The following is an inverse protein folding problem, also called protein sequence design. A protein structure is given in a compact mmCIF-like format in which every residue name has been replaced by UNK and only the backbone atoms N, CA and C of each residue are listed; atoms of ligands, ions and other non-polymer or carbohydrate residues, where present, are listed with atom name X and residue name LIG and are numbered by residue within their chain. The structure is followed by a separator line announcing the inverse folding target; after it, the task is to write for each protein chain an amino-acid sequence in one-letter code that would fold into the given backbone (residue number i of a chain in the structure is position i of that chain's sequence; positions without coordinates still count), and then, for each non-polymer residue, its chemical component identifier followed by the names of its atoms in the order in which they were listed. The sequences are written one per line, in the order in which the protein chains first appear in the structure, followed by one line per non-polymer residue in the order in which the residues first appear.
data_IF_482126128181
#
_entry.id   IF_482126128181
#
_cell.length_a   1.000
_cell.length_b   1.000
_cell.length_c   1.000
_cell.angle_alpha   90.00
_cell.angle_beta   90.00
_cell.angle_gamma   90.00
#
_symmetry.space_group_name_H-M   'P 1'
#
loop_
_entity.id
_entity.type
_entity.pdbx_description
1 polymer ?
#
# COMPACT_ATOMS: atom_id res chain seq x y z
N UNK A 1 -15.42 -15.77 14.60
CA UNK A 1 -14.24 -14.53 15.35
C UNK A 1 -14.58 -13.73 13.47
N UNK A 2 -14.19 -12.78 13.90
CA UNK A 2 -14.32 -11.24 12.77
C UNK A 2 -12.92 -11.88 11.67
N UNK A 3 -13.52 -11.84 10.05
CA UNK A 3 -12.68 -11.45 9.15
C UNK A 3 -13.03 -9.87 8.75
N UNK A 4 -11.56 -9.18 7.81
CA UNK A 4 -11.76 -8.11 7.49
C UNK A 4 -11.14 -8.57 6.06
N UNK A 5 -11.68 -8.50 4.94
CA UNK A 5 -11.56 -8.71 3.62
C UNK A 5 -11.40 -7.17 2.77
N UNK A 6 -10.18 -7.54 2.05
CA UNK A 6 -9.64 -6.86 0.99
C UNK A 6 -9.70 -6.75 -0.22
N UNK A 7 -10.20 -6.15 -1.03
CA UNK A 7 -10.37 -6.66 -2.76
C UNK A 7 -9.30 -5.33 -3.66
N UNK A 8 -8.88 -6.06 -4.51
CA UNK A 8 -8.66 -5.10 -5.75
C UNK A 8 -9.00 -5.72 -6.86
N UNK A 9 -8.66 -5.08 -8.44
CA UNK A 9 -9.45 -5.64 -9.25
C UNK A 9 -9.12 -7.31 -9.81
N UNK A 10 -8.10 -7.43 -9.15
CA UNK A 10 -7.49 -8.85 -9.55
C UNK A 10 -7.06 -9.88 -8.20
N UNK A 11 -7.22 -9.18 -7.46
CA UNK A 11 -6.52 -9.93 -5.72
C UNK A 11 -7.93 -9.46 -4.88
N UNK A 12 -7.94 -10.73 -4.50
CA UNK A 12 -8.74 -10.57 -2.52
C UNK A 12 -7.68 -11.45 -1.52
N UNK A 13 -7.74 -10.36 -0.36
CA UNK A 13 -6.65 -10.75 0.74
C UNK A 13 -7.95 -10.78 2.29
N UNK A 14 -7.78 -11.72 2.84
CA UNK A 14 -8.71 -11.80 4.16
C UNK A 14 -7.50 -11.81 5.42
N UNK A 15 -7.57 -11.03 5.88
CA UNK A 15 -7.44 -10.22 7.19
C UNK A 15 -8.24 -11.25 8.42
N UNK A 16 -7.44 -12.42 9.35
CA UNK A 16 -8.42 -13.35 10.41
C UNK A 16 -7.01 -13.90 11.42
N UNK A 17 -8.17 -14.59 12.43
CA UNK A 17 -7.37 -14.92 13.45
C UNK A 17 -6.55 -16.51 12.85
N UNK A 18 -7.69 -17.24 11.85
CA UNK A 18 -7.14 -18.45 11.14
C UNK A 18 -6.49 -18.03 10.02
N UNK A 19 -6.43 -16.50 9.50
CA UNK A 19 -6.03 -16.51 7.81
C UNK A 19 -4.34 -16.26 7.95
N UNK A 20 -3.34 -16.92 6.77
CA UNK A 20 -2.03 -16.16 6.73
C UNK A 20 -1.99 -15.05 7.51
N UNK A 21 -0.37 -14.86 8.03
CA UNK A 21 -0.46 -13.11 8.16
C UNK A 21 0.11 -12.13 6.76
N UNK A 22 -0.47 -11.21 7.31
CA UNK A 22 -0.54 -10.07 5.92
C UNK A 22 0.33 -9.14 6.10
N UNK A 23 1.40 -8.70 5.20
CA UNK A 23 2.13 -7.66 5.13
C UNK A 23 1.59 -6.61 4.20
N UNK A 24 1.81 -5.32 5.27
CA UNK A 24 1.15 -4.50 4.56
C UNK A 24 2.43 -3.46 4.22
N UNK A 25 2.49 -2.87 2.87
CA UNK A 25 4.04 -2.15 2.24
C UNK A 25 3.65 -0.61 2.98
N UNK A 26 4.87 -0.25 3.47
CA UNK A 26 5.05 1.15 3.77
C UNK A 26 5.44 2.12 3.02
N UNK A 27 5.96 1.37 1.99
CA UNK A 27 7.21 2.46 0.94
C UNK A 27 6.50 3.62 0.69
N UNK A 28 5.59 3.56 -0.19
CA UNK A 28 4.42 4.35 -0.44
C UNK A 28 3.81 5.48 0.77
N UNK A 29 4.96 6.34 1.27
CA UNK A 29 4.51 7.05 2.37
C UNK A 29 5.41 8.39 2.20
N UNK A 30 5.01 9.36 1.53
CA UNK A 30 5.89 10.72 1.21
C UNK A 30 6.79 11.46 2.61
N UNK A 31 5.80 11.04 3.88
CA UNK A 31 6.68 10.93 4.92
C UNK A 31 8.29 10.61 5.52
N UNK A 32 9.06 11.86 5.93
CA UNK A 32 10.57 11.94 5.97
C UNK A 32 10.85 11.33 3.99
N UNK A 33 10.26 10.97 3.42
CA UNK A 33 10.96 11.11 1.75
C UNK A 33 10.40 12.49 1.11
N UNK A 34 11.62 13.59 1.15
CA UNK A 34 11.22 14.85 0.62
C UNK A 34 11.16 14.91 -1.34
N UNK A 35 11.95 13.76 -1.87
CA UNK A 35 11.68 13.78 -3.11
C UNK A 35 10.44 13.02 -3.69
N UNK A 36 9.92 11.88 -2.69
CA UNK A 36 8.57 12.05 -3.46
C UNK A 36 7.33 12.50 -3.14
N UNK A 37 7.32 13.13 -1.89
CA UNK A 37 6.60 14.34 -1.53
C UNK A 37 6.53 15.26 -2.49
N UNK A 38 7.49 15.86 -3.20
CA UNK A 38 7.65 16.92 -4.02
C UNK A 38 7.49 16.43 -5.13
N UNK A 39 7.18 15.02 -5.60
CA UNK A 39 6.65 14.42 -7.25
C UNK A 39 5.57 13.95 -6.69
N UNK A 40 4.65 13.67 -5.55
CA UNK A 40 3.58 13.63 -5.96
C UNK A 40 2.85 15.41 -5.63
N UNK A 41 3.42 16.21 -5.13
CA UNK A 41 3.00 17.45 -5.24
C UNK A 41 2.89 18.01 -6.62
N UNK A 42 3.51 18.03 -7.38
CA UNK A 42 4.04 18.34 -8.89
C UNK A 42 2.98 17.33 -10.03
N UNK A 43 2.24 16.09 -9.11
CA UNK A 43 1.68 15.41 -9.77
C UNK A 43 2.40 14.23 -10.83
N UNK A 44 3.62 13.99 -10.87
CA UNK A 44 4.67 12.53 -10.39
C UNK A 44 4.44 11.60 -9.84
N UNK A 45 3.22 10.85 -10.70
CA UNK A 45 3.73 9.30 -9.69
C UNK A 45 4.35 8.29 -9.86
N UNK A 46 5.85 8.69 -10.94
CA UNK A 46 6.63 7.65 -11.83
C UNK A 46 7.31 6.37 -10.09
N UNK A 47 7.94 7.20 -9.05
CA UNK A 47 8.01 6.84 -8.19
C UNK A 47 7.45 6.16 -7.52
N UNK A 48 5.99 6.32 -6.84
CA UNK A 48 4.85 5.73 -6.45
C UNK A 48 4.28 4.60 -7.37
N UNK A 49 4.61 4.69 -8.78
CA UNK A 49 4.53 3.11 -9.46
C UNK A 49 5.99 2.14 -9.59
N UNK A 50 6.84 2.83 -8.95
CA UNK A 50 8.05 1.95 -9.01
C UNK A 50 7.91 1.35 -7.41
N UNK A 51 7.62 1.78 -6.97
CA UNK A 51 7.39 1.02 -5.02
C UNK A 51 6.22 0.04 -5.03
N UNK A 52 5.23 -0.12 -5.94
CA UNK A 52 3.82 -0.53 -5.78
C UNK A 52 4.02 -2.09 -6.03
#
# INVERSE_FOLDING_TARGET
MTETILASKTRTVTIGFDKPFIVIGERINPTGRKILAEEMKLGNYSTVEADA
#
